data_IF_094095093803
#
_entry.id   IF_094095093803
#
_cell.length_a   1.000
_cell.length_b   1.000
_cell.length_c   1.000
_cell.angle_alpha   90.00
_cell.angle_beta   90.00
_cell.angle_gamma   90.00
#
_symmetry.space_group_name_H-M   'P 1'
#
loop_
_entity.id
_entity.type
_entity.pdbx_description
1 polymer ?
#
# COMPACT_ATOMS: atom_id res chain seq x y z
N UNK A 1 38.70 5.33 12.78
CA UNK A 1 37.39 4.86 11.93
C UNK A 1 36.13 5.79 12.05
N UNK A 2 36.00 6.52 10.55
CA UNK A 2 35.12 7.66 11.12
C UNK A 2 33.41 7.12 11.10
N UNK A 3 32.33 7.68 11.93
CA UNK A 3 31.31 7.12 12.03
C UNK A 3 30.56 7.05 10.45
N UNK A 4 30.85 7.83 9.76
CA UNK A 4 30.05 7.97 8.55
C UNK A 4 30.27 7.06 7.84
N UNK A 5 31.87 6.15 7.85
CA UNK A 5 31.95 5.06 6.53
C UNK A 5 31.42 3.60 7.58
N UNK A 6 31.03 3.26 9.12
CA UNK A 6 30.11 1.95 9.56
C UNK A 6 28.91 2.56 8.98
N UNK A 7 28.09 3.46 8.75
CA UNK A 7 26.80 3.58 8.44
C UNK A 7 26.31 3.43 7.32
N UNK A 8 27.73 3.44 6.02
CA UNK A 8 27.46 2.79 4.76
C UNK A 8 27.89 1.62 4.73
N UNK A 9 28.75 0.82 5.30
CA UNK A 9 29.24 -0.54 5.78
C UNK A 9 27.85 -1.74 6.11
N UNK A 10 27.18 -0.71 7.10
CA UNK A 10 25.67 -1.05 7.74
C UNK A 10 24.79 -1.50 6.56
N UNK A 11 24.54 -0.69 5.94
CA UNK A 11 23.39 -0.60 4.78
C UNK A 11 23.85 -1.38 4.01
N UNK A 12 24.83 -1.98 3.23
CA UNK A 12 25.19 -2.49 2.16
C UNK A 12 25.21 -4.25 2.80
N UNK A 13 25.47 -4.29 3.83
CA UNK A 13 25.82 -5.47 4.91
C UNK A 13 23.91 -5.97 4.79
N UNK A 14 23.91 -5.35 4.96
CA UNK A 14 21.94 -5.40 5.66
C UNK A 14 20.89 -5.80 4.64
N UNK A 15 21.06 -5.01 3.38
CA UNK A 15 20.53 -5.61 2.37
C UNK A 15 20.89 -6.78 1.58
N UNK A 16 22.18 -7.26 1.32
CA UNK A 16 22.62 -8.22 0.90
C UNK A 16 22.53 -9.77 2.32
N UNK A 17 22.17 -9.33 3.11
CA UNK A 17 22.06 -10.28 4.23
C UNK A 17 20.47 -10.66 4.27
N UNK A 18 19.50 -9.60 4.07
CA UNK A 18 18.17 -9.82 3.63
C UNK A 18 17.65 -10.98 2.56
N UNK A 19 18.57 -10.35 1.48
CA UNK A 19 18.17 -11.08 0.12
C UNK A 19 19.05 -12.72 0.38
N UNK A 20 20.02 -12.80 0.90
CA UNK A 20 21.03 -13.72 1.39
C UNK A 20 19.46 -14.85 2.40
N UNK A 21 18.67 -14.43 3.27
CA UNK A 21 17.92 -14.79 4.11
C UNK A 21 17.16 -15.56 3.22
N UNK A 22 16.29 -14.52 2.34
CA UNK A 22 15.35 -14.98 1.55
C UNK A 22 15.41 -16.18 0.84
N UNK A 23 16.93 -15.86 0.05
CA UNK A 23 17.70 -17.35 -0.61
C UNK A 23 17.33 -18.40 0.03
N UNK A 24 17.87 -18.39 1.13
CA UNK A 24 18.09 -19.78 2.31
C UNK A 24 16.76 -20.48 2.68
N UNK A 25 15.49 -19.27 2.64
CA UNK A 25 14.25 -20.34 3.00
C UNK A 25 13.53 -20.42 1.45
N UNK A 26 14.14 -20.25 0.39
CA UNK A 26 13.57 -20.96 -0.72
C UNK A 26 14.63 -22.15 -1.04
N UNK A 27 15.93 -22.72 -0.80
CA UNK A 27 16.62 -23.28 -0.57
C UNK A 27 16.30 -24.65 0.51
N UNK A 28 15.82 -24.30 1.54
CA UNK A 28 15.21 -25.27 2.41
C UNK A 28 13.77 -25.94 2.26
N UNK A 29 12.95 -25.64 1.23
CA UNK A 29 11.96 -25.97 0.71
C UNK A 29 11.81 -26.80 -0.73
N UNK A 30 12.74 -27.35 -1.23
CA UNK A 30 12.53 -28.72 -1.93
C UNK A 30 12.45 -30.10 -1.47
N UNK A 31 11.29 -30.00 -0.82
CA UNK A 31 11.22 -31.64 -0.30
C UNK A 31 10.31 -31.73 -2.16
N UNK A 32 10.78 -32.68 -2.71
CA UNK A 32 10.41 -33.41 -3.82
C UNK A 32 8.93 -34.02 -4.31
N UNK A 33 8.79 -34.14 -3.15
CA UNK A 33 7.76 -35.40 -2.89
C UNK A 33 6.29 -34.08 -2.83
N UNK A 34 6.43 -32.98 -2.45
CA UNK A 34 4.75 -32.32 -2.08
C UNK A 34 4.57 -31.97 -3.64
N UNK A 35 4.64 -32.32 -4.59
CA UNK A 35 4.41 -31.82 -6.03
C UNK A 35 3.15 -32.03 -6.23
N UNK A 36 1.99 -32.54 -5.81
CA UNK A 36 0.55 -32.89 -6.27
C UNK A 36 -0.38 -32.41 -5.43
N UNK A 37 -0.59 -31.35 -4.63
CA UNK A 37 -1.42 -30.76 -4.23
C UNK A 37 -1.54 -28.96 -4.86
N UNK A 38 -2.30 -28.93 -5.87
CA UNK A 38 -2.60 -27.70 -6.10
C UNK A 38 -3.00 -26.68 -5.16
N UNK A 39 -1.97 -26.12 -4.32
CA UNK A 39 -3.02 -24.48 -3.43
C UNK A 39 -3.83 -23.87 -4.64
N UNK A 40 -5.26 -23.51 -4.35
CA UNK A 40 -5.57 -22.98 -4.95
C UNK A 40 -4.90 -21.48 -4.80
N UNK A 41 -4.52 -20.89 -5.80
CA UNK A 41 -4.23 -19.65 -6.40
C UNK A 41 -4.70 -18.64 -5.58
N UNK A 42 -4.31 -18.18 -4.51
CA UNK A 42 -5.19 -16.86 -3.64
C UNK A 42 -5.86 -16.42 -4.15
N UNK A 43 -7.24 -16.20 -4.34
CA UNK A 43 -8.01 -15.57 -5.17
C UNK A 43 -7.89 -14.29 -5.30
N UNK A 44 -7.52 -13.41 -6.25
CA UNK A 44 -6.35 -12.39 -6.66
C UNK A 44 -7.48 -11.76 -6.49
N UNK A 45 -8.28 -10.39 -5.43
CA UNK A 45 -9.16 -10.38 -4.95
C UNK A 45 -9.35 -9.15 -6.18
N UNK A 46 -10.33 -9.58 -7.04
CA UNK A 46 -10.49 -8.40 -8.42
C UNK A 46 -10.80 -7.34 -7.72
N UNK A 47 -10.51 -6.06 -8.20
CA UNK A 47 -10.92 -4.75 -8.19
C UNK A 47 -11.94 -4.62 -8.91
N UNK A 48 -13.22 -4.02 -7.54
CA UNK A 48 -14.62 -3.97 -8.10
C UNK A 48 -14.44 -2.77 -8.72
N UNK A 49 -15.26 -3.67 -10.07
CA UNK A 49 -15.62 -2.35 -11.08
C UNK A 49 -16.66 -1.35 -10.98
N UNK A 50 -16.52 -0.40 -10.77
CA UNK A 50 -16.67 0.69 -10.13
C UNK A 50 -17.28 1.84 -11.32
N UNK A 51 -18.18 2.02 -11.84
CA UNK A 51 -18.62 3.50 -12.71
C UNK A 51 -18.56 3.28 -14.10
N UNK A 52 -17.85 4.01 -15.00
CA UNK A 52 -18.28 4.21 -16.32
C UNK A 52 -16.75 3.23 -17.16
N UNK A 53 -16.58 1.99 -17.59
CA UNK A 53 -15.43 1.97 -18.21
C UNK A 53 -15.05 2.77 -19.01
N UNK A 54 -13.68 2.65 -19.42
CA UNK A 54 -12.74 3.70 -20.17
C UNK A 54 -13.15 5.39 -19.98
N UNK A 55 -13.36 5.76 -18.98
CA UNK A 55 -13.55 7.39 -18.23
C UNK A 55 -12.46 7.98 -17.86
N UNK A 56 -11.25 7.15 -17.39
CA UNK A 56 -10.61 7.52 -16.65
C UNK A 56 -9.54 8.63 -17.33
N UNK A 57 -9.56 10.03 -16.65
CA UNK A 57 -9.30 11.12 -16.84
C UNK A 57 -7.59 10.88 -17.06
N UNK A 58 -6.83 11.87 -18.14
CA UNK A 58 -5.70 12.19 -18.18
C UNK A 58 -4.86 12.60 -17.05
N UNK A 59 -5.34 13.37 -16.08
CA UNK A 59 -4.97 14.13 -14.66
C UNK A 59 -4.52 12.69 -13.86
N UNK A 60 -5.62 11.87 -13.62
CA UNK A 60 -5.76 10.30 -13.05
C UNK A 60 -4.83 9.77 -13.05
N UNK A 61 -4.54 9.52 -14.49
CA UNK A 61 -3.77 8.79 -15.23
C UNK A 61 -1.93 8.95 -14.72
N UNK A 62 -2.07 10.77 -14.67
CA UNK A 62 -0.74 11.08 -14.28
C UNK A 62 -0.89 10.79 -12.86
N UNK A 63 -1.71 11.14 -11.81
CA UNK A 63 -1.64 11.00 -10.54
C UNK A 63 -1.14 9.26 -9.97
N UNK A 64 -1.70 8.31 -10.83
CA UNK A 64 -1.71 6.89 -10.56
C UNK A 64 -0.51 6.39 -11.08
N UNK A 65 0.54 7.02 -12.34
CA UNK A 65 1.76 6.80 -12.52
C UNK A 65 2.66 7.84 -11.53
N UNK A 66 2.58 9.02 -10.76
CA UNK A 66 3.10 9.39 -9.68
C UNK A 66 3.04 8.65 -9.00
N UNK A 67 2.11 7.79 -8.56
CA UNK A 67 1.91 6.54 -7.68
C UNK A 67 2.59 5.71 -7.71
N UNK A 68 3.25 5.13 -8.69
CA UNK A 68 4.09 3.76 -9.22
C UNK A 68 3.25 2.77 -9.69
N UNK A 69 1.62 3.32 -9.88
CA UNK A 69 0.43 2.75 -10.79
C UNK A 69 0.65 2.44 -12.06
N UNK A 70 0.45 1.32 -12.56
CA UNK A 70 0.52 1.26 -14.24
C UNK A 70 -0.87 1.00 -14.30
N UNK A 71 -1.58 2.45 -14.65
CA UNK A 71 -2.88 2.49 -15.02
C UNK A 71 -3.52 1.85 -16.26
N UNK A 72 -4.62 1.28 -16.23
CA UNK A 72 -5.44 0.60 -17.60
C UNK A 72 -5.92 1.40 -18.19
N UNK A 73 -6.21 1.96 -19.75
CA UNK A 73 -7.19 2.42 -20.60
C UNK A 73 -8.51 2.26 -20.08
N UNK A 74 -8.78 0.80 -19.72
CA UNK A 74 -10.40 0.67 -19.45
C UNK A 74 -10.83 0.68 -18.12
N UNK A 75 -10.13 1.03 -17.19
CA UNK A 75 -10.48 2.24 -15.71
C UNK A 75 -11.51 3.09 -15.91
N UNK A 76 -12.38 3.50 -15.14
CA UNK A 76 -13.22 4.42 -14.75
C UNK A 76 -12.62 5.44 -13.83
N UNK A 77 -12.95 6.39 -13.97
CA UNK A 77 -12.95 7.52 -13.29
C UNK A 77 -12.74 7.26 -12.01
N UNK A 78 -13.80 6.43 -11.29
CA UNK A 78 -14.25 6.18 -10.42
C UNK A 78 -13.11 5.28 -9.35
N UNK A 79 -12.89 4.32 -10.37
CA UNK A 79 -11.76 3.11 -9.91
C UNK A 79 -10.53 3.69 -9.93
N UNK A 80 -10.56 4.70 -10.89
CA UNK A 80 -8.97 5.55 -10.50
C UNK A 80 -8.88 6.28 -9.15
N UNK A 81 -10.06 7.21 -9.14
CA UNK A 81 -10.18 8.08 -7.39
C UNK A 81 -10.20 7.30 -6.27
N UNK A 82 -11.25 5.83 -6.31
CA UNK A 82 -10.49 4.97 -5.30
C UNK A 82 -9.26 4.36 -4.97
N UNK A 83 -8.19 4.18 -5.87
CA UNK A 83 -6.96 3.74 -5.83
C UNK A 83 -6.53 4.83 -5.39
N UNK A 84 -6.37 6.35 -5.69
CA UNK A 84 -5.40 7.08 -5.09
C UNK A 84 -6.36 7.62 -3.79
N UNK A 85 -7.46 7.34 -3.33
CA UNK A 85 -7.88 8.18 -2.22
C UNK A 85 -7.23 6.97 -0.99
N UNK A 86 -7.68 5.41 -1.40
CA UNK A 86 -7.13 4.41 -0.68
C UNK A 86 -5.38 4.88 -0.58
N UNK A 87 -4.53 5.05 -1.60
CA UNK A 87 -3.18 5.14 -1.07
C UNK A 87 -2.85 6.56 -0.23
N UNK A 88 -3.98 7.58 -0.67
CA UNK A 88 -3.72 8.51 0.19
C UNK A 88 -4.36 8.56 2.09
N UNK A 89 -5.17 7.89 1.87
CA UNK A 89 -6.00 7.77 3.31
C UNK A 89 -4.55 6.32 3.69
N UNK A 90 -4.06 5.61 3.14
CA UNK A 90 -2.72 4.90 3.75
C UNK A 90 -1.99 5.42 3.64
N UNK A 91 -1.17 6.86 3.07
CA UNK A 91 -0.13 7.48 3.98
C UNK A 91 -0.69 8.48 5.06
N UNK A 92 -1.87 8.85 4.95
CA UNK A 92 -2.13 9.21 6.44
C UNK A 92 -2.23 8.62 7.80
N UNK A 93 -2.62 6.94 7.63
CA UNK A 93 -2.47 6.15 8.41
C UNK A 93 -1.07 5.65 9.04
N UNK A 94 -0.13 5.42 7.91
CA UNK A 94 0.93 5.14 8.25
C UNK A 94 1.78 6.57 9.15
N UNK A 95 1.49 7.44 8.58
CA UNK A 95 2.38 8.79 9.56
C UNK A 95 1.81 9.03 10.70
N UNK A 96 0.00 8.66 10.98
CA UNK A 96 -0.38 8.89 12.02
C UNK A 96 0.42 7.70 13.56
N UNK A 97 1.01 6.78 12.50
CA UNK A 97 1.91 5.81 13.28
C UNK A 97 3.54 5.62 13.44
N UNK A 98 3.99 6.24 12.47
CA UNK A 98 5.60 6.41 12.31
C UNK A 98 6.28 7.47 13.03
N UNK A 99 6.99 7.74 13.02
CA UNK A 99 7.52 9.15 13.75
C UNK A 99 8.00 9.63 12.79
N UNK A 100 8.38 10.74 13.06
CA UNK A 100 8.73 11.88 11.81
C UNK A 100 10.18 11.57 10.86
N UNK A 101 10.87 10.58 12.07
CA UNK A 101 12.10 9.92 11.51
C UNK A 101 12.26 8.64 10.80
N UNK A 102 11.38 8.42 10.66
CA UNK A 102 10.86 7.00 10.00
C UNK A 102 10.71 7.17 8.80
N UNK A 103 10.87 7.96 7.70
CA UNK A 103 10.08 8.01 6.38
C UNK A 103 8.95 7.59 6.10
N UNK A 104 8.98 7.08 4.74
CA UNK A 104 7.68 6.91 4.18
C UNK A 104 7.78 5.33 4.15
N UNK A 105 6.93 4.41 4.22
CA UNK A 105 6.79 3.12 4.53
C UNK A 105 7.67 1.97 3.14
N UNK A 106 8.34 1.21 2.92
CA UNK A 106 8.21 0.33 1.77
C UNK A 106 7.56 0.03 0.83
N UNK A 107 7.95 0.50 -0.34
CA UNK A 107 6.38 -0.31 -1.57
C UNK A 107 5.49 -1.71 -1.48
N UNK A 108 6.64 -2.01 -0.92
CA UNK A 108 5.86 -3.72 -0.45
C UNK A 108 4.83 -3.85 0.54
N UNK A 109 5.36 -2.99 1.24
CA UNK A 109 4.60 -2.18 2.79
C UNK A 109 2.73 -2.01 2.47
N UNK A 110 3.24 -0.94 1.54
CA UNK A 110 2.44 0.51 1.01
C UNK A 110 1.06 -0.39 -0.19
N UNK A 111 2.10 -1.93 -0.74
CA UNK A 111 1.22 -2.41 -1.40
C UNK A 111 0.24 -3.55 -0.91
N UNK A 112 0.91 -4.11 0.44
CA UNK A 112 0.32 -4.89 1.41
C UNK A 112 -0.46 -4.42 2.19
N UNK A 113 -0.74 -3.47 2.31
CA UNK A 113 -2.13 -2.16 2.90
C UNK A 113 -2.50 -2.05 2.16
N UNK A 114 -2.61 -1.33 0.88
CA UNK A 114 -3.69 -0.85 0.38
C UNK A 114 -4.13 -2.05 -0.60
N UNK A 115 -3.69 -3.61 -1.00
CA UNK A 115 -4.48 -4.94 -0.93
C UNK A 115 -5.44 -5.04 0.10
N UNK A 116 -4.93 -4.72 1.09
CA UNK A 116 -5.78 -5.11 3.04
C UNK A 116 -7.23 -4.09 2.63
N UNK A 117 -7.07 -2.39 2.11
CA UNK A 117 -7.92 -1.93 2.34
C UNK A 117 -8.85 -1.54 0.97
N UNK A 118 -8.35 -2.39 -0.34
CA UNK A 118 -9.15 -2.19 -1.50
C UNK A 118 -9.81 -3.91 -1.14
N UNK A 119 -9.35 -4.79 -0.71
CA UNK A 119 -10.21 -5.85 -0.47
C UNK A 119 -11.32 -6.27 0.50
N UNK A 120 -11.03 -5.44 1.76
CA UNK A 120 -12.18 -5.04 2.43
C UNK A 120 -13.28 -4.74 2.18
N UNK A 121 -14.21 -5.00 2.12
CA UNK A 121 -15.34 -3.97 1.31
C UNK A 121 -16.00 -2.96 2.54
N UNK A 122 -15.97 -3.08 3.71
CA UNK A 122 -16.19 -2.09 5.04
C UNK A 122 -15.36 -0.91 4.55
N UNK A 123 -14.12 -1.24 4.49
CA UNK A 123 -13.15 -0.33 4.64
C UNK A 123 -12.65 0.98 3.45
N UNK A 124 -13.07 -0.07 2.20
CA UNK A 124 -13.58 0.04 1.16
C UNK A 124 -14.33 1.20 1.02
N UNK A 125 -15.61 0.59 0.92
CA UNK A 125 -16.68 1.71 0.84
C UNK A 125 -16.13 3.13 2.22
N UNK A 126 -15.45 3.22 3.20
CA UNK A 126 -15.40 4.36 4.27
C UNK A 126 -14.70 5.19 2.98
N UNK A 127 -13.40 4.26 2.89
CA UNK A 127 -11.90 5.49 1.84
C UNK A 127 -13.06 5.39 0.50
N UNK A 128 -13.72 5.14 0.31
CA UNK A 128 -14.49 5.58 -0.96
C UNK A 128 -15.60 6.83 -0.50
N UNK A 129 -16.17 7.02 0.80
CA UNK A 129 -16.88 7.88 1.00
C UNK A 129 -15.99 9.13 1.81
N UNK A 130 -14.77 8.97 2.72
CA UNK A 130 -14.44 9.94 2.87
C UNK A 130 -13.49 10.50 1.98
N UNK A 131 -12.76 9.98 0.51
CA UNK A 131 -12.56 10.38 -0.32
C UNK A 131 -13.64 11.86 -1.01
N UNK A 132 -14.86 10.99 -1.42
CA UNK A 132 -16.18 11.81 -2.11
C UNK A 132 -16.19 12.91 -1.01
N UNK A 133 -15.97 12.83 0.25
CA UNK A 133 -16.54 13.84 1.01
C UNK A 133 -15.38 14.71 1.02
N UNK A 134 -14.24 14.92 1.13
CA UNK A 134 -13.24 15.82 1.27
C UNK A 134 -13.56 16.87 -0.03
N UNK A 135 -13.37 15.47 -1.77
CA UNK A 135 -13.55 16.33 -2.68
C UNK A 135 -15.32 17.49 -2.99
N UNK A 136 -15.44 17.11 -2.36
CA UNK A 136 -17.07 17.98 -1.44
C UNK A 136 -16.53 18.94 -1.24
N UNK A 137 -15.97 19.06 -0.21
CA UNK A 137 -15.38 19.75 0.96
C UNK A 137 -14.33 21.31 -0.51
N UNK A 138 -14.20 20.52 -1.39
CA UNK A 138 -12.98 21.20 -2.30
C UNK A 138 -12.05 21.28 -2.06
N UNK A 139 -11.22 20.12 -1.09
CA UNK A 139 -10.23 19.69 -1.13
C UNK A 139 -9.66 18.91 -2.63
N UNK A 140 -8.99 19.32 -2.98
CA UNK A 140 -8.55 19.12 -4.38
C UNK A 140 -8.26 17.54 -4.56
N UNK A 141 -8.84 16.46 -5.62
CA UNK A 141 -8.23 15.50 -5.88
C UNK A 141 -6.94 14.94 -5.97
N UNK A 142 -5.95 16.05 -5.69
CA UNK A 142 -4.60 16.16 -5.30
C UNK A 142 -3.67 17.53 -4.73
N UNK A 143 -4.52 17.53 -3.65
CA UNK A 143 -3.97 18.98 -2.90
C UNK A 143 -2.88 17.60 -2.31
N UNK A 144 -1.77 18.84 -1.88
CA UNK A 144 -0.73 18.29 -1.19
C UNK A 144 -0.96 18.70 0.24
N UNK A 145 -2.17 17.95 0.63
CA UNK A 145 -2.87 18.17 2.02
C UNK A 145 -2.68 16.97 3.27
N UNK A 146 -2.32 16.76 4.33
CA UNK A 146 -2.35 15.81 5.67
C UNK A 146 -4.15 16.14 5.80
N UNK A 147 -4.75 14.76 5.28
CA UNK A 147 -6.06 14.71 5.59
C UNK A 147 -5.44 14.27 7.51
N UNK A 148 -6.95 15.18 7.84
CA UNK A 148 -7.33 14.69 9.23
C UNK A 148 -8.12 13.53 9.19
N UNK A 149 -7.70 12.23 9.67
CA UNK A 149 -8.27 10.79 10.09
C UNK A 149 -9.16 10.63 11.40
N UNK A 150 -10.31 10.87 11.20
CA UNK A 150 -11.32 9.77 11.95
C UNK A 150 -11.13 8.77 12.28
N UNK A 151 -10.61 9.24 13.70
CA UNK A 151 -10.87 7.75 15.02
C UNK A 151 -11.71 6.96 14.85
N UNK A 152 -11.90 5.74 13.60
CA UNK A 152 -13.01 5.01 13.82
C UNK A 152 -12.72 3.44 13.71
N UNK A 153 -13.68 2.69 13.31
CA UNK A 153 -13.41 1.17 13.53
C UNK A 153 -12.58 0.68 12.39
N UNK A 154 -13.17 1.05 11.14
CA UNK A 154 -12.17 1.04 10.55
C UNK A 154 -10.78 1.74 10.16
N UNK A 155 -10.16 2.94 10.91
CA UNK A 155 -8.81 3.57 10.98
C UNK A 155 -8.38 2.78 12.04
N UNK A 156 -8.88 1.95 12.81
CA UNK A 156 -8.49 0.84 14.01
C UNK A 156 -7.69 -0.44 13.29
N UNK A 157 -8.24 -0.67 12.16
CA UNK A 157 -7.97 -1.75 11.77
C UNK A 157 -7.30 -1.75 10.76
N UNK A 158 -7.13 -1.04 9.64
CA UNK A 158 -6.03 -0.79 9.24
C UNK A 158 -4.69 0.33 9.49
N UNK A 159 -4.92 0.51 11.19
CA UNK A 159 -3.75 1.12 11.76
C UNK A 159 -3.13 -0.09 12.13
N UNK A 160 -3.74 -0.91 13.22
CA UNK A 160 -3.42 -2.67 13.55
C UNK A 160 -2.69 -3.41 12.16
N UNK A 161 -3.13 -2.86 11.77
CA UNK A 161 -2.94 -4.15 9.67
C UNK A 161 -1.54 -3.38 9.83
N UNK A 162 -1.39 -1.80 9.94
CA UNK A 162 -0.31 -1.25 9.68
C UNK A 162 1.07 -1.44 10.28
N UNK A 163 0.29 -1.74 11.67
CA UNK A 163 1.38 -1.48 13.08
C UNK A 163 2.20 -3.06 13.00
N UNK A 164 1.88 -4.43 12.25
CA UNK A 164 2.45 -5.00 12.16
C UNK A 164 3.49 -5.17 11.33
N UNK A 165 3.63 -4.16 10.52
CA UNK A 165 4.59 -4.06 9.65
C UNK A 165 6.14 -2.52 10.54
N UNK A 166 5.19 -2.45 11.34
CA UNK A 166 6.44 -1.38 11.99
C UNK A 166 6.88 -1.76 13.67
N UNK A 167 6.21 -3.29 14.22
CA UNK A 167 6.79 -3.67 15.91
C UNK A 167 7.18 -4.78 15.29
N UNK A 168 7.39 -5.04 14.36
CA UNK A 168 8.45 -6.28 13.81
C UNK A 168 9.91 -6.05 13.77
N UNK A 169 10.10 -5.19 14.06
CA UNK A 169 11.23 -4.33 14.06
C UNK A 169 11.78 -3.64 15.33
N UNK A 170 12.40 -4.18 16.42
CA UNK A 170 13.14 -3.47 17.39
C UNK A 170 14.47 -3.49 17.01
#
# INVERSE_FOLDING_TARGET
>A
MDLETAIIAFGFGWGAWILYRIHQRRSSKEDPSAAIIKKPADEQAEMPRVGTPASITFNQIKALQANNFTPDKNWSQEEAALILDAVKYLRAVCRSISSEDDGEPPLEIQNALLKFILTKQDIRDYVRKWGEDRRAQGLGEYADDEPLLQENGQYERVKTEAQKYFTENP
#
